data_IF_223358272437
#
_entry.id   IF_223358272437
#
_cell.length_a   1.000
_cell.length_b   1.000
_cell.length_c   1.000
_cell.angle_alpha   90.00
_cell.angle_beta   90.00
_cell.angle_gamma   90.00
#
_symmetry.space_group_name_H-M   'P 1'
#
loop_
_entity.id
_entity.type
_entity.pdbx_description
1 polymer ?
#
# COMPACT_ATOMS: atom_id res chain seq x y z
N UNK A 1 -14.25 -15.59 1.56
CA UNK A 1 -12.99 -15.90 2.27
C UNK A 1 -12.92 -15.55 4.12
N UNK A 2 -12.14 -16.60 4.49
CA UNK A 2 -12.08 -15.82 6.11
C UNK A 2 -10.44 -15.11 6.23
N UNK A 3 -10.89 -14.15 7.10
CA UNK A 3 -9.47 -13.46 7.01
C UNK A 3 -9.07 -13.67 7.72
N UNK A 4 -9.23 -13.98 9.01
CA UNK A 4 -8.22 -14.77 10.19
C UNK A 4 -7.57 -16.31 10.22
N UNK A 5 -8.07 -16.65 8.55
CA UNK A 5 -7.56 -18.28 7.66
C UNK A 5 -6.26 -17.78 7.00
N UNK A 6 -6.73 -16.71 6.75
CA UNK A 6 -5.77 -16.28 5.23
C UNK A 6 -4.47 -15.71 6.05
N UNK A 7 -4.44 -14.64 7.23
CA UNK A 7 -3.60 -13.93 8.24
C UNK A 7 -3.01 -14.99 8.79
N UNK A 8 -3.63 -16.34 9.55
CA UNK A 8 -2.94 -17.26 10.25
C UNK A 8 -1.76 -17.59 8.70
N UNK A 9 -2.24 -18.02 7.47
CA UNK A 9 -1.63 -19.19 6.10
C UNK A 9 -0.72 -18.19 5.84
N UNK A 10 -0.42 -16.70 5.88
CA UNK A 10 0.62 -16.23 5.38
C UNK A 10 1.06 -15.13 6.56
N UNK A 11 0.78 -15.34 7.90
CA UNK A 11 1.57 -14.71 9.20
C UNK A 11 1.56 -13.43 8.95
N UNK A 12 0.50 -12.72 8.82
CA UNK A 12 0.38 -11.44 8.78
C UNK A 12 -0.06 -10.91 10.50
N UNK A 13 0.38 -9.80 11.24
CA UNK A 13 0.18 -9.37 12.44
C UNK A 13 -1.08 -8.91 12.09
N UNK A 14 -1.45 -7.75 11.61
CA UNK A 14 -2.61 -7.04 11.88
C UNK A 14 -3.57 -7.00 10.37
N UNK A 15 -4.82 -7.03 10.01
CA UNK A 15 -5.47 -6.51 9.23
C UNK A 15 -6.76 -5.39 9.48
N UNK A 16 -7.04 -4.33 8.95
CA UNK A 16 -8.25 -3.25 9.44
C UNK A 16 -8.78 -2.97 8.44
N UNK A 17 -10.16 -3.38 8.55
CA UNK A 17 -11.00 -3.19 7.77
C UNK A 17 -11.89 -1.18 7.96
N UNK A 18 -11.84 -0.61 7.33
CA UNK A 18 -12.33 0.68 7.15
C UNK A 18 -13.31 1.21 6.27
N UNK A 19 -14.16 1.46 7.13
CA UNK A 19 -15.48 1.97 6.45
C UNK A 19 -15.97 3.68 6.90
N UNK A 20 -16.04 4.40 5.96
CA UNK A 20 -16.60 5.89 6.09
C UNK A 20 -17.30 6.49 5.41
N UNK A 21 -18.19 5.66 5.24
CA UNK A 21 -19.62 6.34 4.68
C UNK A 21 -19.82 8.05 4.24
N UNK A 22 -19.38 8.58 5.39
CA UNK A 22 -19.65 10.23 4.82
C UNK A 22 -18.57 10.64 3.83
N UNK A 23 -17.50 9.81 4.22
CA UNK A 23 -15.82 10.49 3.43
C UNK A 23 -16.00 9.58 2.02
N UNK A 24 -17.31 8.53 1.63
CA UNK A 24 -16.87 7.23 0.48
C UNK A 24 -16.21 6.36 0.98
N UNK A 25 -15.26 6.47 1.93
CA UNK A 25 -14.18 5.02 1.83
C UNK A 25 -14.77 3.69 2.31
N UNK A 26 -14.31 3.50 1.86
CA UNK A 26 -14.00 1.38 1.90
C UNK A 26 -12.49 0.91 1.73
N UNK A 27 -11.87 0.41 2.89
CA UNK A 27 -10.62 0.23 2.61
C UNK A 27 -10.07 -1.07 3.72
N UNK A 28 -9.20 -1.20 3.27
CA UNK A 28 -8.34 -2.50 3.86
C UNK A 28 -6.75 -1.81 4.20
N UNK A 29 -6.24 -2.11 5.23
CA UNK A 29 -4.77 -2.42 5.53
C UNK A 29 -4.52 -3.61 6.04
N UNK A 30 -3.63 -4.37 5.25
CA UNK A 30 -2.26 -5.02 5.71
C UNK A 30 -1.07 -5.12 6.49
N UNK A 31 -0.80 -5.09 7.63
CA UNK A 31 0.63 -5.44 8.15
C UNK A 31 0.77 -6.60 8.18
N UNK A 32 1.80 -6.88 7.07
CA UNK A 32 2.29 -8.28 7.23
C UNK A 32 3.16 -8.53 8.59
N UNK A 33 4.17 -8.18 8.44
CA UNK A 33 5.15 -8.59 9.61
C UNK A 33 5.62 -6.72 9.63
N UNK A 34 6.22 -6.81 11.41
CA UNK A 34 7.13 -5.37 11.51
C UNK A 34 8.42 -6.04 11.94
N UNK A 35 8.67 -6.84 12.10
CA UNK A 35 10.10 -7.86 12.14
C UNK A 35 11.54 -6.59 12.05
N UNK A 36 11.22 -6.14 11.18
CA UNK A 36 12.64 -5.11 10.14
C UNK A 36 12.67 -3.99 10.83
N UNK A 37 11.31 -3.21 11.42
CA UNK A 37 11.00 -1.95 11.60
C UNK A 37 9.30 -1.84 11.55
N UNK A 38 9.32 -0.46 11.34
CA UNK A 38 7.24 -0.49 10.80
C UNK A 38 7.20 -1.01 9.41
N UNK A 39 6.20 -1.73 8.98
CA UNK A 39 5.49 -1.81 7.93
C UNK A 39 5.47 -0.87 7.00
N UNK A 40 5.97 -1.39 5.67
CA UNK A 40 6.34 -0.10 4.77
C UNK A 40 5.57 -0.25 3.56
N UNK A 41 4.44 0.35 2.69
CA UNK A 41 3.74 -0.05 1.16
C UNK A 41 2.45 1.03 1.24
N UNK A 42 2.97 1.00 -0.40
CA UNK A 42 1.69 1.65 -0.77
C UNK A 42 0.46 1.48 -0.44
N UNK A 43 -0.77 2.84 -0.71
CA UNK A 43 -2.26 2.93 -1.00
C UNK A 43 -2.29 2.68 -2.38
N UNK A 44 -2.91 1.95 -2.79
CA UNK A 44 -3.93 0.91 -3.97
C UNK A 44 -5.28 1.47 -3.82
N UNK A 45 -6.01 2.22 -4.96
CA UNK A 45 -6.80 2.76 -5.24
C UNK A 45 -7.82 1.62 -6.47
N UNK A 46 -8.44 0.69 -6.05
CA UNK A 46 -8.59 0.09 -7.33
C UNK A 46 -10.27 -0.84 -7.21
N UNK A 47 -11.25 -0.84 -8.22
CA UNK A 47 -12.56 -1.05 -8.34
C UNK A 47 -12.43 -2.76 -8.12
N UNK A 48 -12.32 -3.83 -7.23
CA UNK A 48 -12.41 -5.00 -6.73
C UNK A 48 -13.80 -5.09 -7.15
N UNK A 49 -14.06 -6.36 -7.58
CA UNK A 49 -15.14 -6.88 -8.06
C UNK A 49 -15.74 -7.84 -6.93
N UNK A 50 -14.68 -8.13 -5.64
CA UNK A 50 -15.51 -7.96 -4.31
C UNK A 50 -14.47 -7.81 -3.00
N UNK A 51 -14.80 -7.36 -1.96
CA UNK A 51 -13.97 -7.51 -0.93
C UNK A 51 -13.86 -8.73 -0.42
N UNK A 52 -13.46 -9.91 -1.56
CA UNK A 52 -12.85 -11.08 -0.82
C UNK A 52 -11.47 -10.80 -1.75
N UNK A 53 -11.68 -10.13 -3.08
CA UNK A 53 -10.13 -9.79 -4.15
C UNK A 53 -9.87 -8.76 -3.44
N UNK A 54 -10.06 -7.45 -2.63
CA UNK A 54 -9.45 -7.05 -1.95
C UNK A 54 -8.78 -7.87 -1.36
N UNK A 55 -9.22 -8.19 0.03
CA UNK A 55 -8.57 -8.67 0.93
C UNK A 55 -7.29 -9.74 0.36
N UNK A 56 -8.09 -10.40 -0.87
CA UNK A 56 -6.56 -11.41 -0.88
C UNK A 56 -5.53 -10.48 -1.82
N UNK A 57 -5.82 -9.64 -2.64
CA UNK A 57 -4.70 -8.40 -3.04
C UNK A 57 -4.26 -7.34 -1.79
N UNK A 58 -4.52 -7.01 -1.12
CA UNK A 58 -3.95 -6.55 0.17
C UNK A 58 -2.97 -7.71 0.89
N UNK A 59 -3.34 -8.75 1.28
CA UNK A 59 -2.74 -9.76 2.15
C UNK A 59 -1.59 -9.86 1.24
N UNK A 60 -1.56 -10.67 -0.13
CA UNK A 60 -0.40 -10.70 -1.23
C UNK A 60 0.70 -9.66 -1.50
N UNK A 61 0.35 -8.29 -1.64
CA UNK A 61 0.73 -7.18 -1.83
C UNK A 61 1.61 -6.88 -0.26
N UNK A 62 0.81 -6.96 0.63
CA UNK A 62 2.02 -6.40 2.17
C UNK A 62 2.90 -7.29 2.59
N UNK A 63 2.71 -8.83 2.22
CA UNK A 63 3.78 -9.71 2.05
C UNK A 63 4.97 -9.70 1.19
N UNK A 64 4.09 -9.40 -0.21
CA UNK A 64 5.20 -8.87 -0.86
C UNK A 64 6.47 -7.80 -0.80
N UNK A 65 5.87 -6.79 0.03
CA UNK A 65 6.78 -5.30 0.54
C UNK A 65 7.28 -5.49 1.27
N UNK A 66 7.39 -6.84 2.33
CA UNK A 66 7.95 -7.59 3.63
C UNK A 66 9.62 -8.03 2.61
N UNK A 67 9.31 -8.92 1.51
CA UNK A 67 10.11 -9.41 0.58
C UNK A 67 11.19 -8.41 0.24
N UNK A 68 10.06 -7.53 -0.77
CA UNK A 68 11.25 -6.09 -1.29
C UNK A 68 11.84 -5.55 -0.45
N UNK A 69 11.49 -4.91 1.08
CA UNK A 69 12.46 -4.34 1.68
C UNK A 69 13.30 -4.90 2.39
N UNK A 70 13.44 -6.55 2.64
CA UNK A 70 14.45 -7.72 2.87
C UNK A 70 15.40 -7.44 1.88
N UNK A 71 14.98 -7.66 0.43
CA UNK A 71 16.05 -7.93 -0.33
C UNK A 71 16.53 -6.58 -0.59
N UNK A 72 15.93 -5.24 -0.74
CA UNK A 72 16.67 -4.04 -1.00
C UNK A 72 17.43 -3.79 0.49
N UNK A 73 17.60 -4.55 1.55
CA UNK A 73 18.11 -3.81 2.98
C UNK A 73 17.59 -3.09 3.80
N UNK A 74 16.52 -2.56 3.98
CA UNK A 74 15.30 -1.76 4.58
C UNK A 74 15.18 -2.31 5.56
N UNK A 75 15.40 -1.16 7.04
CA UNK A 75 14.75 -1.43 8.20
C UNK A 75 13.51 -1.63 7.89
N UNK A 76 12.72 -1.85 7.49
CA UNK A 76 11.14 -1.60 6.89
C UNK A 76 10.73 -3.54 7.12
N UNK A 77 9.28 -3.53 7.56
CA UNK A 77 7.95 -4.32 7.27
C UNK A 77 7.65 -4.43 6.10
N UNK A 78 6.52 -5.02 6.11
CA UNK A 78 5.52 -4.94 5.08
C UNK A 78 4.09 -4.46 5.18
N UNK A 79 3.57 -3.58 4.29
CA UNK A 79 2.57 -3.26 4.48
C UNK A 79 1.76 -2.76 3.22
N UNK A 80 0.58 -2.79 3.49
CA UNK A 80 -0.08 -2.52 2.15
C UNK A 80 -1.50 -1.82 2.48
N UNK A 81 -2.23 -0.76 1.76
CA UNK A 81 -3.15 -0.46 1.86
C UNK A 81 -4.16 -0.59 0.62
N UNK A 82 -5.30 -1.11 0.19
CA UNK A 82 -6.11 -0.72 -0.66
C UNK A 82 -7.41 -0.09 -0.48
N UNK A 83 -7.72 0.77 -1.39
CA UNK A 83 -9.11 1.73 -0.78
C UNK A 83 -10.07 0.89 -2.35
N UNK A 84 -11.05 0.52 -1.89
CA UNK A 84 -12.36 -0.11 -2.94
C UNK A 84 -12.92 0.78 -3.45
N UNK A 85 -12.42 1.76 -4.90
CA UNK A 85 -13.40 2.48 -5.52
C UNK A 85 -12.89 2.46 -7.03
N UNK A 86 -13.84 3.22 -7.58
CA UNK A 86 -13.18 3.46 -8.92
C UNK A 86 -12.48 4.59 -8.75
N UNK A 87 -11.47 4.97 -10.33
CA UNK A 87 -10.96 6.13 -9.72
C UNK A 87 -11.12 7.15 -9.84
N UNK A 88 -12.58 7.57 -10.89
CA UNK A 88 -13.12 8.53 -11.04
C UNK A 88 -14.28 9.15 -9.70
N UNK A 89 -14.50 7.94 -8.56
CA UNK A 89 -14.65 8.57 -7.73
C UNK A 89 -13.77 8.74 -6.38
N UNK A 90 -12.77 9.43 -6.69
CA UNK A 90 -11.57 10.04 -5.44
C UNK A 90 -12.24 11.18 -4.89
N UNK A 91 -11.93 11.13 -3.86
CA UNK A 91 -12.59 12.72 -3.20
C UNK A 91 -10.94 12.79 -2.13
N UNK A 92 -10.86 14.26 -1.90
CA UNK A 92 -10.12 14.69 -0.63
C UNK A 92 -10.15 14.09 0.71
N UNK A 93 -11.73 14.30 0.65
CA UNK A 93 -12.19 13.35 1.92
C UNK A 93 -12.45 12.31 2.27
N UNK A 94 -12.21 10.99 0.82
CA UNK A 94 -11.86 9.49 0.81
C UNK A 94 -10.38 9.69 1.41
N UNK A 95 -9.29 10.47 0.87
CA UNK A 95 -7.90 10.02 1.31
C UNK A 95 -7.21 10.76 2.94
N UNK A 96 -8.27 11.82 3.60
CA UNK A 96 -8.23 12.20 5.09
C UNK A 96 -8.83 11.12 5.50
N UNK A 97 -10.00 10.66 5.46
CA UNK A 97 -9.80 9.34 6.19
C UNK A 97 -9.68 8.38 6.47
N UNK A 98 -9.18 7.80 4.92
CA UNK A 98 -7.93 7.15 5.21
C UNK A 98 -6.09 7.46 5.86
N UNK A 99 -5.97 8.26 5.43
CA UNK A 99 -4.92 9.08 6.31
C UNK A 99 -4.88 8.87 8.23
N UNK A 100 -6.27 9.18 8.74
CA UNK A 100 -6.84 8.96 9.57
C UNK A 100 -6.63 7.75 10.06
N UNK A 101 -6.85 6.72 9.40
CA UNK A 101 -7.12 5.14 9.59
C UNK A 101 -5.68 4.74 9.68
N UNK A 102 -4.60 4.87 9.13
CA UNK A 102 -3.23 4.78 9.25
C UNK A 102 -2.48 5.23 10.00
N UNK A 103 -3.06 6.67 10.78
CA UNK A 103 -2.57 7.75 11.94
C UNK A 103 -3.18 6.29 13.27
N UNK A 104 -4.11 6.14 13.26
CA UNK A 104 -4.80 5.10 14.18
C UNK A 104 -3.99 4.01 14.62
N UNK A 105 -3.10 3.13 13.38
CA UNK A 105 -2.12 2.08 13.75
C UNK A 105 -0.82 2.94 14.45
N UNK A 106 -0.41 3.66 14.52
CA UNK A 106 0.31 4.25 15.77
C UNK A 106 1.54 4.37 15.19
N UNK A 107 2.21 4.27 14.01
CA UNK A 107 3.28 3.91 13.26
C UNK A 107 3.51 2.30 12.80
N UNK A 108 2.62 1.37 12.94
CA UNK A 108 3.01 0.12 12.65
C UNK A 108 2.85 -0.13 11.11
N UNK A 109 2.71 1.19 10.53
CA UNK A 109 2.06 1.27 9.42
C UNK A 109 2.32 2.56 8.58
N UNK A 110 3.44 2.81 7.44
CA UNK A 110 3.70 3.69 6.70
C UNK A 110 3.57 4.08 5.33
N UNK A 111 2.22 4.58 4.67
CA UNK A 111 1.44 4.64 3.76
C UNK A 111 2.44 5.43 2.59
N UNK A 112 2.26 5.35 1.14
CA UNK A 112 2.93 6.01 0.07
C UNK A 112 2.15 6.02 -1.16
N UNK A 113 2.18 6.66 -2.09
CA UNK A 113 1.45 6.22 -3.61
C UNK A 113 1.77 4.39 -4.16
N UNK A 114 1.01 4.65 -4.64
CA UNK A 114 0.73 2.92 -6.22
C UNK A 114 -0.56 3.03 -6.72
N UNK A 115 -0.91 2.28 -7.22
CA UNK A 115 -1.65 2.55 -8.56
C UNK A 115 -3.00 3.11 -7.94
N UNK A 116 -3.30 3.80 -9.40
CA UNK A 116 -4.37 4.90 -9.52
C UNK A 116 -3.97 5.87 -7.93
N UNK A 117 -2.89 5.94 -7.32
CA UNK A 117 -2.97 6.88 -6.65
C UNK A 117 -1.49 8.15 -6.76
N UNK A 118 -1.44 8.75 -6.25
CA UNK A 118 -0.68 10.04 -6.59
C UNK A 118 0.04 11.18 -5.50
N UNK A 119 1.40 11.78 -5.77
CA UNK A 119 1.60 12.15 -4.56
C UNK A 119 0.77 13.66 -4.51
N UNK A 120 0.06 14.08 -5.56
CA UNK A 120 -0.97 14.46 -4.61
C UNK A 120 -2.21 14.02 -3.97
N UNK A 121 -2.86 12.77 -4.27
CA UNK A 121 -3.26 12.25 -2.70
C UNK A 121 -2.60 11.74 -1.76
N UNK A 122 -1.06 11.96 -1.50
CA UNK A 122 -0.03 11.68 -0.60
C UNK A 122 0.02 12.60 0.26
N UNK A 123 -0.57 14.03 -0.42
CA UNK A 123 -0.04 15.12 -0.04
C UNK A 123 -1.49 15.43 1.65
N UNK A 124 -2.95 14.87 0.70
CA UNK A 124 -4.17 14.70 1.45
C UNK A 124 -4.09 14.15 2.54
N UNK A 125 -3.55 12.91 2.38
CA UNK A 125 -3.33 11.85 3.27
C UNK A 125 -2.42 12.67 4.49
N UNK A 126 -1.38 13.13 4.38
CA UNK A 126 -0.46 13.45 5.21
C UNK A 126 -1.13 14.88 5.88
N UNK A 127 -1.60 15.30 5.54
CA UNK A 127 -3.00 16.39 6.94
C UNK A 127 -3.49 15.21 7.70
N UNK A 128 -3.33 14.17 7.76
CA UNK A 128 -3.67 13.34 9.22
C UNK A 128 -2.94 12.34 9.26
N UNK A 129 -1.90 12.14 9.10
CA UNK A 129 -1.07 11.14 9.26
C UNK A 129 0.50 11.70 9.23
N UNK A 130 0.87 11.73 9.81
CA UNK A 130 2.27 11.48 9.65
C UNK A 130 3.34 10.38 9.40
N UNK A 131 3.20 9.35 9.14
CA UNK A 131 3.31 7.94 8.86
C UNK A 131 2.70 7.58 7.17
N UNK A 132 3.71 8.81 6.59
CA UNK A 132 3.63 8.53 5.27
C UNK A 132 5.06 9.19 4.35
N UNK A 133 5.10 8.35 3.54
CA UNK A 133 6.60 8.49 2.19
C UNK A 133 6.01 8.95 1.06
N UNK A 134 7.04 8.57 0.49
CA UNK A 134 6.79 9.25 -1.17
C UNK A 134 6.88 10.43 -1.70
N UNK A 135 6.37 11.55 -0.68
CA UNK A 135 6.52 12.89 -1.03
C UNK A 135 7.30 13.67 -1.74
N UNK A 136 6.69 14.83 -2.11
CA UNK A 136 7.94 15.58 -3.43
C UNK A 136 8.95 16.31 -2.48
N UNK A 137 8.82 16.71 -1.36
CA UNK A 137 9.65 17.20 -0.58
C UNK A 137 10.88 16.01 -0.32
N UNK A 138 10.47 14.73 0.23
CA UNK A 138 11.72 13.78 0.48
C UNK A 138 12.24 12.44 -0.70
N UNK A 139 11.43 11.83 -0.77
CA UNK A 139 11.52 10.36 -1.78
C UNK A 139 11.12 11.03 -3.30
N UNK A 140 9.69 11.95 -3.34
CA UNK A 140 8.89 11.87 -4.99
C UNK A 140 8.26 10.70 -5.06
N UNK A 141 8.06 11.00 -6.42
CA UNK A 141 7.79 9.29 -7.33
C UNK A 141 8.35 8.45 -7.44
N UNK A 142 8.11 7.17 -7.23
CA UNK A 142 8.92 6.13 -7.53
C UNK A 142 9.07 5.52 -9.20
N UNK A 143 7.58 6.29 -9.68
CA UNK A 143 7.65 5.69 -11.24
C UNK A 143 8.85 5.65 -12.05
N UNK A 144 9.79 6.80 -12.06
CA UNK A 144 11.06 6.78 -13.16
C UNK A 144 12.01 5.38 -12.58
N UNK A 145 11.85 5.40 -11.17
CA UNK A 145 13.22 4.35 -11.05
C UNK A 145 12.54 3.03 -11.51
N UNK A 146 11.54 2.83 -11.25
CA UNK A 146 10.83 1.74 -11.43
C UNK A 146 10.35 1.38 -12.80
N UNK A 147 10.69 2.49 -13.52
CA UNK A 147 10.29 2.27 -14.92
C UNK A 147 12.08 1.82 -15.67
N UNK A 148 13.07 2.60 -14.91
CA UNK A 148 14.08 2.17 -15.12
C UNK A 148 14.61 1.15 -14.52
N UNK A 149 13.77 0.17 -13.92
CA UNK A 149 14.26 -1.35 -13.32
C UNK A 149 13.55 -2.04 -14.27
N UNK A 150 12.39 -1.70 -14.56
CA UNK A 150 11.33 -2.67 -15.88
C UNK A 150 12.29 -2.75 -16.81
N UNK A 151 12.59 -1.51 -17.75
CA UNK A 151 13.60 -1.63 -18.31
C UNK A 151 15.21 -2.31 -18.92
N UNK A 152 15.76 -2.22 -17.42
CA UNK A 152 16.75 -2.95 -17.09
C UNK A 152 16.68 -4.81 -17.34
N UNK A 153 15.47 -5.01 -17.21
CA UNK A 153 15.25 -6.22 -16.98
C UNK A 153 14.72 -6.90 -18.51
N UNK A 154 13.69 -6.22 -18.80
CA UNK A 154 13.63 -6.27 -20.32
C UNK A 154 14.68 -6.28 -21.36
N UNK A 155 15.97 -5.51 -21.07
CA UNK A 155 16.64 -5.87 -21.93
C UNK A 155 17.94 -7.11 -21.47
N UNK A 156 17.53 -7.35 -20.16
CA UNK A 156 18.39 -8.33 -19.83
C UNK A 156 18.25 -9.90 -20.38
N UNK A 157 16.51 -10.23 -20.15
CA UNK A 157 15.69 -11.40 -20.51
C UNK A 157 15.62 -11.19 -21.97
N UNK A 158 15.71 -10.25 -22.75
CA UNK A 158 15.73 -10.10 -24.43
C UNK A 158 17.40 -11.05 -24.86
N UNK A 159 18.19 -10.34 -24.00
CA UNK A 159 19.90 -10.71 -24.25
C UNK A 159 19.54 -12.84 -24.32
N UNK A 160 18.72 -13.25 -23.15
CA UNK A 160 19.00 -14.61 -23.01
C UNK A 160 17.77 -15.37 -23.72
N UNK A 161 16.66 -14.97 -24.42
CA UNK A 161 15.67 -15.36 -25.15
C UNK A 161 15.63 -15.01 -26.55
N UNK A 162 16.58 -14.20 -27.16
CA UNK A 162 16.82 -13.97 -28.40
C UNK A 162 18.51 -13.71 -28.60
#
# INVERSE_FOLDING_TARGET
>A
MNAMTEMSKYRHEKVLFVNNEKAGLKAIIAVHNTNLGPAIGGCRLFPYASYDDALFDVLRLSRGMSHKNAVAGLPHGGGKGVIIADPSQKTEAMFEAFGEAVNNLGGDYITAEDVNTDCDDALVMMRKTKHICGLPMNSGDPSPFTARGVWQGIKATAKVAL
#
